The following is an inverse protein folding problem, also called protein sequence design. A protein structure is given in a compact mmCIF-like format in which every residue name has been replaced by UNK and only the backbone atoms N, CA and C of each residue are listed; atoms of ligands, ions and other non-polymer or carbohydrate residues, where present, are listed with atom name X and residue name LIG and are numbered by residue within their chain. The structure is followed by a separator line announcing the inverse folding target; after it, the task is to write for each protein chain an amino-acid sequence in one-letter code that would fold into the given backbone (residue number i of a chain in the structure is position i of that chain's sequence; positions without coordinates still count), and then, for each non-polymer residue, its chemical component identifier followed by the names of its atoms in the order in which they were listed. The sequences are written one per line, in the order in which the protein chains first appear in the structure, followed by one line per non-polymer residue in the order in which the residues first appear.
data_IF_066337852289
#
_entry.id   IF_066337852289
#
_cell.length_a   1.000
_cell.length_b   1.000
_cell.length_c   1.000
_cell.angle_alpha   90.00
_cell.angle_beta   90.00
_cell.angle_gamma   90.00
#
_symmetry.space_group_name_H-M   'P 1'
#
loop_
_entity.id
_entity.type
_entity.pdbx_description
1 polymer ?
#
# COMPACT_ATOMS: atom_id res chain seq x y z
N UNK A 1 -14.29 -33.29 -53.42
CA UNK A 1 -13.33 -32.58 -53.45
C UNK A 1 -12.88 -30.87 -53.82
N UNK A 2 -12.35 -30.37 -52.97
CA UNK A 2 -12.22 -28.67 -52.79
C UNK A 2 -13.54 -28.01 -52.28
N UNK A 3 -13.32 -27.55 -51.17
CA UNK A 3 -12.41 -26.20 -51.16
C UNK A 3 -11.77 -26.40 -50.23
N UNK A 4 -9.98 -26.59 -49.90
CA UNK A 4 -9.79 -26.08 -48.30
C UNK A 4 -9.41 -24.80 -48.48
N UNK A 5 -9.53 -23.80 -47.83
CA UNK A 5 -9.73 -22.59 -47.46
C UNK A 5 -10.33 -22.21 -45.99
N UNK A 6 -9.17 -22.07 -45.10
CA UNK A 6 -8.94 -21.70 -44.71
C UNK A 6 -9.82 -20.31 -43.40
N UNK A 7 -9.65 -20.41 -42.37
CA UNK A 7 -9.33 -19.76 -41.01
C UNK A 7 -9.02 -20.63 -39.90
N UNK A 8 -7.85 -21.00 -40.14
CA UNK A 8 -7.20 -20.54 -38.96
C UNK A 8 -7.83 -20.25 -37.82
N UNK A 9 -8.18 -21.10 -37.12
CA UNK A 9 -8.48 -21.29 -35.63
C UNK A 9 -7.08 -20.44 -35.19
N UNK A 10 -7.49 -19.11 -35.29
CA UNK A 10 -6.83 -18.39 -34.36
C UNK A 10 -6.60 -18.66 -32.96
N UNK A 11 -5.30 -19.37 -32.81
CA UNK A 11 -5.10 -19.54 -31.50
C UNK A 11 -5.19 -17.79 -30.82
N UNK A 12 -6.06 -17.26 -30.27
CA UNK A 12 -6.09 -16.91 -29.78
C UNK A 12 -5.74 -17.23 -28.35
N UNK A 13 -4.00 -16.92 -28.48
CA UNK A 13 -2.95 -16.68 -27.66
C UNK A 13 -3.48 -15.55 -26.71
N UNK A 14 -4.23 -15.77 -25.58
CA UNK A 14 -4.91 -15.04 -24.33
C UNK A 14 -3.16 -14.84 -24.07
N UNK A 15 -2.53 -14.66 -24.43
CA UNK A 15 -1.31 -13.63 -23.88
C UNK A 15 -2.30 -12.86 -23.25
N UNK A 16 -2.81 -13.36 -21.60
CA UNK A 16 -2.89 -12.47 -20.95
C UNK A 16 -1.69 -11.76 -20.58
N UNK A 17 -1.59 -10.75 -21.26
CA UNK A 17 -1.07 -9.63 -20.74
C UNK A 17 -0.93 -8.96 -19.34
N UNK A 18 -0.36 -9.59 -18.70
CA UNK A 18 -0.36 -9.62 -17.10
C UNK A 18 -0.67 -7.78 -17.30
N UNK A 19 -1.68 -7.11 -16.95
CA UNK A 19 -1.45 -5.46 -16.70
C UNK A 19 -0.21 -5.62 -15.81
N UNK A 20 0.80 -4.82 -16.35
CA UNK A 20 2.07 -4.29 -15.30
C UNK A 20 1.40 -3.57 -14.34
N UNK A 21 1.36 -4.37 -13.40
CA UNK A 21 0.96 -3.76 -12.22
C UNK A 21 1.58 -2.19 -11.63
N UNK A 22 1.50 -1.06 -11.68
CA UNK A 22 1.86 -0.06 -10.97
C UNK A 22 2.57 -0.68 -9.50
N UNK A 23 3.82 0.02 -9.42
CA UNK A 23 4.42 -0.38 -7.93
C UNK A 23 3.81 0.74 -7.17
N UNK A 24 3.48 -0.44 -5.82
CA UNK A 24 2.66 0.59 -4.69
C UNK A 24 3.44 0.41 -3.41
N UNK A 25 2.77 1.00 -2.25
CA UNK A 25 3.19 0.66 -0.86
C UNK A 25 1.73 0.41 -0.18
N UNK A 26 2.49 -0.83 0.60
CA UNK A 26 1.30 -0.88 1.47
C UNK A 26 2.32 -1.54 2.97
N UNK A 27 1.20 -1.57 4.03
CA UNK A 27 1.37 -1.84 5.29
C UNK A 27 0.33 -3.12 5.41
N UNK A 28 0.79 -4.62 6.41
CA UNK A 28 1.21 -5.52 6.73
C UNK A 28 1.46 -6.16 7.85
N UNK A 29 0.92 -7.28 8.57
CA UNK A 29 0.80 -7.72 9.83
C UNK A 29 1.75 -8.24 9.77
N UNK A 30 2.53 -9.12 9.23
CA UNK A 30 3.43 -10.34 8.43
C UNK A 30 4.75 -9.61 7.75
N UNK A 31 6.13 -10.21 8.07
CA UNK A 31 7.22 -9.93 7.05
C UNK A 31 7.23 -10.53 5.93
N UNK A 32 6.55 -11.08 5.34
CA UNK A 32 6.24 -11.45 3.86
C UNK A 32 5.30 -10.74 3.00
N UNK A 33 5.00 -10.00 3.71
CA UNK A 33 3.44 -9.08 2.75
C UNK A 33 2.58 -9.48 2.60
N UNK A 34 2.20 -10.14 3.37
CA UNK A 34 0.70 -11.21 2.94
C UNK A 34 -0.49 -10.80 3.53
N UNK A 35 -0.53 -10.39 4.55
CA UNK A 35 -1.88 -10.18 5.62
C UNK A 35 -1.48 -8.81 6.02
N UNK A 36 -2.51 -8.11 5.47
CA UNK A 36 -2.86 -6.75 6.14
C UNK A 36 -4.20 -6.22 6.67
N UNK A 37 -3.94 -7.16 8.00
CA UNK A 37 -5.01 -7.22 9.14
C UNK A 37 -4.65 -7.55 10.07
N UNK A 38 -4.77 -7.08 11.37
CA UNK A 38 -4.33 -7.37 12.54
C UNK A 38 -5.55 -7.15 13.72
N UNK A 39 -4.95 -8.09 14.85
CA UNK A 39 -5.80 -8.04 16.06
C UNK A 39 -5.09 -7.24 16.88
N UNK A 40 -5.85 -5.94 17.88
CA UNK A 40 -5.10 -5.33 18.49
C UNK A 40 -5.65 -5.78 20.12
N UNK A 41 -4.52 -6.06 20.68
CA UNK A 41 -5.21 -6.54 22.51
C UNK A 41 -4.31 -5.03 23.46
N UNK A 42 -5.24 -4.85 24.07
CA UNK A 42 -4.32 -3.70 25.05
C UNK A 42 -3.32 -3.52 25.47
N UNK A 43 -2.67 -3.28 25.91
CA UNK A 43 -0.90 -3.58 26.20
C UNK A 43 -0.43 -4.12 26.03
N UNK A 44 -1.01 -4.72 24.43
CA UNK A 44 0.25 -5.99 24.02
C UNK A 44 0.95 -4.76 22.35
N UNK A 45 1.93 -4.87 22.41
CA UNK A 45 2.80 -4.05 21.07
C UNK A 45 2.21 -5.22 20.28
N UNK A 46 1.57 -4.17 18.61
CA UNK A 46 1.42 -4.92 17.51
C UNK A 46 2.41 -4.56 16.51
N UNK A 47 3.10 -4.79 16.02
CA UNK A 47 4.29 -4.79 14.80
C UNK A 47 3.18 -4.62 13.90
N UNK A 48 3.72 -3.69 12.46
CA UNK A 48 3.43 -3.82 11.37
C UNK A 48 4.60 -3.73 10.48
N UNK A 49 4.53 -3.72 9.24
CA UNK A 49 5.78 -3.59 8.12
C UNK A 49 5.09 -3.07 7.01
N UNK A 50 5.70 -1.90 6.65
CA UNK A 50 5.65 -1.36 5.53
C UNK A 50 6.71 -1.62 4.21
N UNK A 51 6.08 -1.81 2.78
CA UNK A 51 7.21 -2.69 1.93
C UNK A 51 6.36 -1.46 0.96
N UNK A 52 7.43 -1.37 -0.03
CA UNK A 52 6.73 -1.32 -1.42
C UNK A 52 6.71 -2.69 -2.40
N UNK A 53 5.95 -2.76 -3.05
CA UNK A 53 5.67 -3.80 -4.02
C UNK A 53 5.76 -3.35 -5.68
N UNK A 54 6.70 -3.82 -6.12
CA UNK A 54 7.32 -3.08 -7.31
C UNK A 54 7.07 -4.28 -8.56
N UNK A 55 6.73 -3.56 -9.55
CA UNK A 55 6.68 -4.55 -10.68
C UNK A 55 7.76 -5.05 -11.32
N UNK A 56 7.91 -6.50 -11.83
CA UNK A 56 9.27 -6.84 -12.63
C UNK A 56 10.00 -5.56 -13.82
N UNK A 57 9.47 -4.57 -13.98
CA UNK A 57 10.04 -3.68 -14.55
C UNK A 57 11.05 -2.93 -13.88
N UNK A 58 10.46 -2.54 -12.52
CA UNK A 58 11.32 -2.21 -11.27
C UNK A 58 11.73 -2.79 -10.27
N UNK A 59 13.63 -3.43 -10.77
CA UNK A 59 14.19 -4.27 -10.07
C UNK A 59 14.26 -3.68 -8.51
N UNK A 60 14.42 -2.48 -8.53
CA UNK A 60 14.81 -2.35 -6.97
C UNK A 60 14.29 -0.69 -6.79
N UNK A 61 14.56 0.07 -5.93
CA UNK A 61 14.10 1.40 -5.28
C UNK A 61 15.68 1.83 -4.41
N UNK A 62 15.64 3.30 -4.76
CA UNK A 62 16.82 3.98 -4.40
C UNK A 62 16.09 5.11 -3.10
N UNK A 63 14.67 5.32 -2.95
CA UNK A 63 13.65 5.82 -2.15
C UNK A 63 12.03 6.00 -2.54
N UNK A 64 11.40 6.03 -1.94
CA UNK A 64 10.32 6.31 -1.33
C UNK A 64 9.36 7.65 -0.70
N UNK A 65 8.47 8.31 -1.14
CA UNK A 65 8.13 9.28 -0.49
C UNK A 65 6.18 8.83 -0.73
N UNK A 66 5.88 8.93 0.66
CA UNK A 66 4.40 8.73 1.18
C UNK A 66 3.91 8.96 2.58
N UNK A 67 2.73 9.39 2.57
CA UNK A 67 1.98 9.17 3.97
C UNK A 67 1.38 8.60 4.66
N UNK A 68 1.10 8.03 5.36
CA UNK A 68 -0.07 7.19 6.33
C UNK A 68 -0.96 7.66 6.91
N UNK A 69 -1.99 7.82 6.15
CA UNK A 69 -3.41 8.39 7.03
C UNK A 69 -4.01 7.73 8.04
N UNK A 70 -5.08 8.49 9.10
CA UNK A 70 -5.79 8.20 9.87
C UNK A 70 -4.73 7.00 11.34
N UNK A 71 -3.06 7.93 11.21
CA UNK A 71 -2.28 7.12 11.99
C UNK A 71 -3.05 7.14 13.77
N UNK A 72 -2.79 6.17 14.67
CA UNK A 72 -3.34 5.88 16.08
C UNK A 72 -2.44 7.29 16.46
N UNK A 73 -3.96 7.88 17.41
CA UNK A 73 -3.47 9.06 18.21
C UNK A 73 -2.59 9.04 19.55
N UNK A 74 -1.98 9.77 20.35
CA UNK A 74 -1.62 9.56 21.59
C UNK A 74 -2.62 9.17 22.70
N UNK A 75 -3.65 9.44 22.40
CA UNK A 75 -5.07 8.71 23.43
C UNK A 75 -4.87 7.47 23.16
N UNK A 76 -5.27 7.37 21.92
CA UNK A 76 -5.03 5.11 21.86
C UNK A 76 -3.69 4.52 22.13
N UNK A 77 -2.49 5.18 21.50
CA UNK A 77 -1.60 3.95 21.89
C UNK A 77 -0.27 4.78 21.54
N UNK A 78 0.99 4.30 22.39
CA UNK A 78 2.04 4.47 22.03
C UNK A 78 2.56 4.15 20.49
N UNK A 79 3.23 5.07 19.40
CA UNK A 79 3.59 5.00 18.49
C UNK A 79 5.17 4.51 18.17
N UNK A 80 5.74 3.61 17.64
CA UNK A 80 7.53 3.85 17.66
C UNK A 80 7.59 3.39 16.18
N UNK A 81 8.63 4.15 15.39
CA UNK A 81 8.98 4.12 14.01
C UNK A 81 10.36 3.36 13.71
N UNK A 82 10.65 2.31 12.98
CA UNK A 82 11.60 1.86 12.61
C UNK A 82 11.78 1.87 10.95
N UNK A 83 12.37 3.15 10.85
CA UNK A 83 12.97 3.01 9.30
C UNK A 83 13.77 1.95 8.75
N UNK A 84 13.69 1.52 8.12
CA UNK A 84 15.24 0.61 7.33
C UNK A 84 16.34 1.27 6.58
N UNK A 85 16.44 2.28 7.15
CA UNK A 85 17.25 3.42 6.74
C UNK A 85 17.82 4.81 7.86
N UNK A 86 18.77 5.22 7.86
CA UNK A 86 18.74 6.08 8.60
C UNK A 86 18.44 7.69 7.89
N UNK A 87 18.34 7.65 6.57
CA UNK A 87 17.96 8.79 5.71
C UNK A 87 16.75 9.07 5.75
N UNK A 88 15.84 9.70 6.73
CA UNK A 88 14.62 9.96 6.89
C UNK A 88 14.40 11.44 6.56
N UNK A 89 13.39 11.94 6.12
CA UNK A 89 12.80 13.59 6.61
C UNK A 89 11.63 13.44 6.37
N UNK A 90 10.88 14.17 6.99
CA UNK A 90 9.31 14.26 7.52
C UNK A 90 8.73 13.50 8.53
N UNK A 91 7.34 13.18 8.15
CA UNK A 91 6.86 12.68 9.43
C UNK A 91 5.64 11.69 8.83
N UNK A 92 5.54 10.20 9.32
CA UNK A 92 4.81 9.59 8.77
C UNK A 92 3.58 10.33 8.47
N UNK A 93 2.82 10.61 9.52
CA UNK A 93 1.11 11.11 8.98
C UNK A 93 1.03 12.44 8.67
N UNK A 94 2.00 12.92 7.63
CA UNK A 94 2.50 14.48 7.27
C UNK A 94 3.00 14.09 5.83
N UNK A 95 3.78 13.25 5.76
CA UNK A 95 4.84 13.23 4.79
C UNK A 95 6.24 12.76 5.25
N UNK A 96 6.61 11.53 4.39
CA UNK A 96 7.63 11.12 4.91
C UNK A 96 8.61 10.61 3.66
N UNK A 97 9.42 10.97 3.07
CA UNK A 97 10.93 10.29 2.46
C UNK A 97 12.11 9.43 3.08
N UNK A 98 11.91 8.57 2.32
CA UNK A 98 12.95 7.81 2.80
C UNK A 98 13.96 7.50 1.90
N UNK A 99 15.32 7.32 2.26
CA UNK A 99 16.28 7.27 0.60
C UNK A 99 17.21 6.07 1.39
N UNK A 100 17.80 4.84 0.53
CA UNK A 100 18.53 3.34 1.26
C UNK A 100 19.72 3.39 0.18
N UNK A 101 20.43 3.48 0.78
CA UNK A 101 21.99 3.42 0.27
C UNK A 101 22.71 1.97 1.46
N UNK A 102 23.12 1.01 0.52
CA UNK A 102 22.34 0.16 -0.56
C UNK A 102 20.84 0.70 -1.04
N UNK A 103 20.66 0.74 -2.45
CA UNK A 103 19.13 0.05 -2.99
C UNK A 103 18.57 -0.74 -2.15
N UNK A 104 16.89 -0.78 -2.55
CA UNK A 104 16.23 -2.04 -1.73
C UNK A 104 15.83 -3.01 -3.01
N UNK A 105 16.46 -4.44 -2.97
CA UNK A 105 15.62 -4.84 -4.21
C UNK A 105 14.52 -5.13 -3.96
N UNK A 106 13.98 -5.50 -5.27
CA UNK A 106 12.58 -5.80 -5.41
C UNK A 106 12.54 -7.05 -5.47
N UNK A 107 10.95 -7.79 -5.41
CA UNK A 107 9.93 -7.29 -5.98
C UNK A 107 9.15 -6.46 -4.80
N UNK A 108 9.57 -7.14 -3.31
CA UNK A 108 8.98 -6.61 -2.29
C UNK A 108 10.46 -6.09 -1.45
N UNK A 109 10.39 -4.49 -1.36
CA UNK A 109 11.00 -4.14 -0.66
C UNK A 109 10.84 -3.42 0.51
N UNK A 110 11.54 -4.20 1.50
CA UNK A 110 11.27 -3.63 3.29
C UNK A 110 11.60 -2.15 3.76
N UNK A 111 10.85 -1.28 3.85
CA UNK A 111 10.66 0.26 3.95
C UNK A 111 11.10 0.56 5.65
N UNK A 112 10.19 -0.34 6.26
CA UNK A 112 10.27 0.03 7.97
C UNK A 112 9.22 -0.77 8.66
N UNK A 113 9.33 -0.95 9.92
CA UNK A 113 8.22 -1.15 11.18
C UNK A 113 8.13 -0.16 11.42
N UNK A 114 6.66 -0.42 12.01
CA UNK A 114 5.74 0.49 13.11
C UNK A 114 5.26 -0.32 14.09
N UNK A 115 5.89 -0.16 15.51
CA UNK A 115 5.05 -0.51 16.32
C UNK A 115 4.17 0.22 17.13
N UNK A 116 2.78 -0.61 17.36
CA UNK A 116 1.78 0.55 18.01
C UNK A 116 1.52 -0.32 19.52
N UNK A 117 1.40 0.47 20.72
CA UNK A 117 1.49 -0.27 22.20
C UNK A 117 0.13 0.35 21.87
N UNK A 118 -0.96 -0.10 22.25
CA UNK A 118 -2.46 0.30 22.91
C UNK A 118 -2.60 0.50 24.30
N UNK A 119 -3.07 1.94 24.73
CA UNK A 119 -3.30 2.15 25.87
C UNK A 119 -4.59 1.87 26.33
N UNK A 120 -5.50 2.06 25.22
CA UNK A 120 -6.84 2.23 25.30
C UNK A 120 -7.76 0.85 24.50
N UNK A 121 -8.99 0.63 24.43
CA UNK A 121 -10.19 -0.05 23.90
C UNK A 121 -9.34 -0.01 21.99
N UNK A 122 -9.32 -0.30 21.12
CA UNK A 122 -8.80 0.15 19.94
C UNK A 122 -10.52 -0.12 19.39
N UNK A 123 -10.52 0.71 18.33
CA UNK A 123 -11.99 0.79 17.49
C UNK A 123 -12.17 -0.36 16.53
N UNK A 124 -13.09 -1.40 16.39
CA UNK A 124 -13.28 -2.01 15.62
C UNK A 124 -13.05 -1.70 13.93
N UNK A 125 -12.69 -2.09 12.74
CA UNK A 125 -12.39 -1.79 11.73
C UNK A 125 -11.68 -0.16 11.46
N UNK A 126 -10.46 0.08 12.44
CA UNK A 126 -9.64 1.16 12.14
C UNK A 126 -8.74 0.92 11.14
N UNK A 127 -8.87 1.64 10.00
CA UNK A 127 -8.30 2.09 8.88
C UNK A 127 -7.09 2.78 8.54
N UNK A 128 -5.83 2.63 8.49
CA UNK A 128 -4.68 3.09 7.94
C UNK A 128 -4.49 2.88 6.44
N UNK A 129 -4.45 4.53 6.14
CA UNK A 129 -4.30 3.85 4.20
C UNK A 129 -2.64 4.79 4.41
N UNK A 130 -2.03 3.85 3.02
CA UNK A 130 -1.14 4.89 2.37
C UNK A 130 -1.58 5.95 1.47
N UNK A 131 -1.19 7.30 1.42
CA UNK A 131 -1.07 8.11 0.45
C UNK A 131 -0.34 9.23 0.39
N UNK A 132 -0.66 9.95 -0.74
CA UNK A 132 0.27 11.07 -0.76
C UNK A 132 0.72 11.96 0.06
N UNK A 133 2.02 12.03 -0.43
CA UNK A 133 2.92 13.27 1.01
C UNK A 133 1.53 14.57 1.18
N UNK A 134 1.53 15.34 1.96
CA UNK A 134 0.83 16.57 2.21
C UNK A 134 2.01 17.56 1.99
N UNK A 135 3.03 17.42 2.18
CA UNK A 135 4.32 18.26 1.79
C UNK A 135 4.36 18.80 0.07
N UNK A 136 4.69 17.41 -0.41
CA UNK A 136 4.68 17.28 -1.85
C UNK A 136 4.00 17.01 -2.52
N UNK A 137 2.48 16.69 -2.32
CA UNK A 137 1.49 15.32 -3.07
C UNK A 137 1.94 14.41 -3.95
N UNK A 138 3.16 14.04 -2.70
CA UNK A 138 3.41 12.59 -4.12
C UNK A 138 3.46 11.48 -3.31
N UNK A 139 2.95 10.49 -3.55
CA UNK A 139 3.20 9.26 -3.63
C UNK A 139 3.84 8.30 -4.94
N UNK A 140 5.32 8.21 -4.39
CA UNK A 140 6.36 7.65 -5.33
C UNK A 140 7.30 6.90 -5.11
N UNK A 141 8.22 5.86 -5.56
CA UNK A 141 9.04 5.19 -5.45
C UNK A 141 10.11 5.84 -6.34
N UNK A 142 11.24 5.65 -6.20
CA UNK A 142 12.20 6.16 -6.89
C UNK A 142 13.40 5.07 -7.22
N UNK A 143 13.24 4.89 -8.70
CA UNK A 143 13.75 3.45 -9.25
C UNK A 143 15.19 3.42 -8.97
N UNK A 144 16.28 2.54 -9.63
CA UNK A 144 17.71 2.63 -9.74
C UNK A 144 17.89 3.06 -10.76
N UNK A 145 17.51 3.97 -11.36
CA UNK A 145 17.63 5.18 -12.44
C UNK A 145 17.45 6.82 -11.94
N UNK A 146 17.33 6.59 -10.60
CA UNK A 146 17.00 7.99 -10.13
C UNK A 146 15.97 8.54 -10.79
N UNK A 147 14.86 7.88 -11.36
CA UNK A 147 13.07 8.40 -11.42
C UNK A 147 12.30 8.25 -11.05
N UNK A 148 11.57 9.07 -10.47
CA UNK A 148 10.32 8.97 -10.01
C UNK A 148 9.32 8.26 -10.12
N UNK A 149 9.00 7.03 -9.87
CA UNK A 149 7.56 6.74 -10.72
C UNK A 149 6.22 6.48 -9.64
N UNK A 150 5.07 7.20 -9.85
CA UNK A 150 3.94 7.16 -9.27
C UNK A 150 3.83 5.65 -8.44
N UNK A 151 2.86 5.28 -7.17
CA UNK A 151 2.56 4.59 -6.89
C UNK A 151 1.46 4.71 -7.02
N UNK A 152 0.21 3.36 -6.92
CA UNK A 152 -0.66 3.23 -6.95
C UNK A 152 -1.88 3.87 -5.56
N UNK A 153 -2.95 4.65 -5.17
CA UNK A 153 -3.08 5.06 -3.93
C UNK A 153 -4.03 4.05 -3.61
N UNK A 154 -4.36 4.23 -2.22
CA UNK A 154 -5.54 3.34 -1.59
C UNK A 154 -5.44 2.47 -1.16
N UNK A 155 -4.08 1.64 -1.04
CA UNK A 155 -3.63 0.88 0.15
C UNK A 155 -3.71 0.82 1.39
N UNK A 156 -3.98 0.16 2.23
CA UNK A 156 -4.68 0.35 3.36
C UNK A 156 -4.60 -1.06 4.63
N UNK A 157 -4.49 -0.94 5.76
CA UNK A 157 -4.37 -1.79 6.81
C UNK A 157 -5.77 -1.69 7.78
N UNK A 158 -6.03 -2.42 7.79
CA UNK A 158 -7.21 -2.78 9.17
C UNK A 158 -6.69 -3.15 10.07
N UNK A 159 -7.34 -2.98 11.60
CA UNK A 159 -7.31 -3.34 13.05
C UNK A 159 -8.28 -3.50 13.41
N UNK A 160 -8.19 -5.23 13.87
CA UNK A 160 -9.59 -5.44 14.50
C UNK A 160 -10.74 -5.59 13.40
N UNK A 161 -10.37 -5.99 12.00
CA UNK A 161 -11.66 -6.49 11.02
C UNK A 161 -12.67 -6.89 11.36
N UNK A 162 -13.57 -6.70 11.25
CA UNK A 162 -15.12 -7.12 11.50
C UNK A 162 -15.61 -8.20 10.08
N UNK A 163 -15.23 -7.74 9.12
CA UNK A 163 -15.76 -7.62 8.01
C UNK A 163 -16.82 -6.70 7.10
N UNK A 164 -17.32 -5.63 8.50
CA UNK A 164 -17.95 -4.38 8.39
C UNK A 164 -18.26 -3.41 7.29
N UNK A 165 -16.69 -3.04 6.98
CA UNK A 165 -16.02 -2.03 5.90
C UNK A 165 -16.74 -2.53 4.00
N UNK A 166 -17.09 -1.29 3.91
CA UNK A 166 -17.41 -1.28 2.29
C UNK A 166 -15.71 -2.10 1.68
N UNK A 167 -15.97 -2.61 0.74
CA UNK A 167 -14.46 -3.77 0.02
C UNK A 167 -13.99 -4.80 1.20
N UNK A 168 -14.75 -4.75 2.54
CA UNK A 168 -13.93 -5.85 3.22
C UNK A 168 -12.86 -4.93 4.12
N UNK A 169 -11.55 -5.99 4.12
CA UNK A 169 -10.67 -6.03 5.08
C UNK A 169 -9.26 -6.20 4.06
N UNK A 170 -9.38 -7.03 2.47
CA UNK A 170 -8.16 -7.01 2.01
C UNK A 170 -7.92 -5.68 0.98
N UNK A 171 -6.73 -5.35 1.35
CA UNK A 171 -5.97 -4.34 0.78
C UNK A 171 -5.36 -4.61 -0.27
N UNK A 172 -5.59 -5.84 -0.81
CA UNK A 172 -4.79 -5.65 -2.35
C UNK A 172 -5.80 -4.91 -3.07
N UNK A 173 -7.47 -5.06 -3.06
CA UNK A 173 -7.97 -4.48 -3.50
C UNK A 173 -7.64 -2.76 -3.01
N UNK A 174 -7.21 -2.04 -4.00
CA UNK A 174 -7.41 -0.24 -3.47
C UNK A 174 -8.60 0.34 -2.91
N UNK A 175 -8.59 0.80 -1.93
CA UNK A 175 -10.07 2.14 -1.95
C UNK A 175 -10.55 2.49 -3.18
N UNK A 176 -11.54 1.98 -3.53
CA UNK A 176 -12.47 2.52 -5.04
C UNK A 176 -12.31 4.07 -4.43
N UNK A 177 -12.04 5.18 -5.13
CA UNK A 177 -11.27 6.19 -4.95
C UNK A 177 -12.86 6.87 -5.86
N UNK A 178 -13.66 6.14 -6.56
CA UNK A 178 -15.13 6.63 -7.03
C UNK A 178 -16.52 6.42 -6.17
N UNK A 179 -16.33 6.02 -5.26
CA UNK A 179 -17.35 6.30 -3.88
C UNK A 179 -17.65 7.42 -3.40
N UNK A 180 -16.38 8.85 -3.50
CA UNK A 180 -16.30 9.69 -3.20
C UNK A 180 -17.74 10.60 -4.39
N UNK A 181 -17.68 10.23 -5.79
CA UNK A 181 -18.26 11.24 -6.45
C UNK A 181 -19.58 10.84 -7.10
N UNK A 182 -20.42 9.35 -7.00
CA UNK A 182 -21.28 8.51 -7.55
C UNK A 182 -21.97 8.76 -6.28
N UNK A 183 -22.12 9.02 -5.23
CA UNK A 183 -22.74 9.48 -3.74
C UNK A 183 -23.73 10.71 -3.75
N UNK A 184 -22.93 11.61 -4.06
CA UNK A 184 -23.19 12.83 -4.28
C UNK A 184 -24.37 13.06 -6.28
N UNK A 185 -23.87 12.11 -6.90
CA UNK A 185 -24.43 12.50 -8.28
C UNK A 185 -25.92 11.73 -8.30
N UNK A 186 -26.29 10.28 -7.18
CA UNK A 186 -27.70 10.01 -7.11
C UNK A 186 -28.35 11.07 -6.11
N UNK A 187 -27.60 11.71 -5.36
CA UNK A 187 -28.62 12.69 -4.53
C UNK A 187 -29.30 14.00 -5.17
N UNK A 188 -29.32 14.29 -6.85
CA UNK A 188 -29.47 14.95 -7.50
C UNK A 188 -30.46 14.24 -8.82
N UNK A 189 -30.96 12.89 -8.88
CA UNK A 189 -31.35 12.10 -9.29
C UNK A 189 -32.69 11.80 -8.47
#
# INVERSE_FOLDING_TARGET
MKKLMVALLLLVAMSSVAAAQDPFIGIYADDAAVLCQANVTQYVSVPVYVFAILPPSIPGITAAEFRIDNLPTAGMGLTTYNWNTPLVIGTADYGIALAFAPALPGPTAFLGSISFFPLAAWPADFRMTIMASLDSGNLVVVDLGYNEIPAEEGHFFTFNCTGSLPGGCDCTEGIAIEDATWGQIKALY
#
